data_IF_562711965038
#
_entry.id   IF_562711965038
#
_cell.length_a   1.000
_cell.length_b   1.000
_cell.length_c   1.000
_cell.angle_alpha   90.00
_cell.angle_beta   90.00
_cell.angle_gamma   90.00
#
_symmetry.space_group_name_H-M   'P 1'
#
loop_
_entity.id
_entity.type
_entity.pdbx_description
1 polymer ?
#
# COMPACT_ATOMS: atom_id res chain seq x y z
N UNK A 1 -6.32 14.37 28.47
CA UNK A 1 -4.77 13.84 28.74
C UNK A 1 -3.45 15.15 27.96
N UNK A 2 -2.57 15.18 29.01
CA UNK A 2 -1.14 15.98 28.44
C UNK A 2 -0.59 15.32 27.69
N UNK A 3 0.18 15.61 26.16
CA UNK A 3 0.87 14.79 25.62
C UNK A 3 2.09 15.85 25.69
N UNK A 4 3.07 15.69 26.72
CA UNK A 4 4.12 16.60 26.77
C UNK A 4 5.47 16.01 25.81
N UNK A 5 5.86 16.77 24.81
CA UNK A 5 7.03 16.43 24.22
C UNK A 5 6.95 15.88 22.57
N UNK A 6 5.25 15.99 22.24
CA UNK A 6 4.48 15.81 21.15
C UNK A 6 3.88 16.97 20.38
N UNK A 7 4.20 16.79 18.99
CA UNK A 7 3.51 18.14 18.23
C UNK A 7 2.02 17.24 17.61
N UNK A 8 1.19 18.12 17.49
CA UNK A 8 -0.29 17.63 17.15
C UNK A 8 -0.13 18.13 15.51
N UNK A 9 -0.67 17.73 15.00
CA UNK A 9 -1.15 18.05 13.34
C UNK A 9 -2.26 17.72 12.86
N UNK A 10 -2.88 18.31 11.42
CA UNK A 10 -3.83 17.29 10.89
C UNK A 10 -3.33 16.01 10.67
N UNK A 11 -3.85 15.35 10.43
CA UNK A 11 -3.38 14.23 9.73
C UNK A 11 -2.90 13.92 8.43
N UNK A 12 -2.10 13.12 7.94
CA UNK A 12 -1.70 13.02 6.64
C UNK A 12 -2.15 12.54 5.64
N UNK A 13 -2.72 12.68 4.24
CA UNK A 13 -3.60 12.93 3.48
C UNK A 13 -2.41 12.16 2.04
N UNK A 14 -2.77 10.93 1.78
CA UNK A 14 -1.94 10.16 0.89
C UNK A 14 -2.96 10.15 -0.61
N UNK A 15 -2.71 11.12 -1.17
CA UNK A 15 -3.59 11.24 -2.34
C UNK A 15 -3.22 10.41 -4.00
N UNK A 16 -2.92 9.04 -3.39
CA UNK A 16 -2.42 8.47 -4.36
C UNK A 16 -2.22 6.76 -4.03
N UNK A 17 -2.08 5.78 -4.27
CA UNK A 17 -1.59 4.21 -4.33
C UNK A 17 -2.60 3.02 -4.72
N UNK A 18 -1.73 2.00 -4.28
CA UNK A 18 -2.30 0.87 -4.92
C UNK A 18 -2.32 0.17 -3.84
N UNK A 19 -3.03 0.02 -2.87
CA UNK A 19 -3.78 -0.83 -1.70
C UNK A 19 -2.80 -2.25 -1.24
N UNK A 20 -3.64 -3.17 -2.29
CA UNK A 20 -3.76 -4.10 -2.35
C UNK A 20 -2.03 -5.15 -2.78
N UNK A 21 -1.82 -4.12 -3.88
CA UNK A 21 -0.29 -4.31 -4.06
C UNK A 21 0.63 -4.40 -3.20
N UNK A 22 0.77 -4.18 -1.89
CA UNK A 22 1.27 -3.88 -0.33
C UNK A 22 1.61 -5.32 -0.43
N UNK A 23 1.02 -6.85 -0.94
CA UNK A 23 1.00 -7.97 -0.54
C UNK A 23 1.89 -8.37 -1.65
N UNK A 24 2.45 -7.55 -2.66
CA UNK A 24 3.59 -7.52 -4.07
C UNK A 24 5.12 -6.79 -3.57
N UNK A 25 5.19 -6.35 -2.29
CA UNK A 25 6.19 -5.41 -1.80
C UNK A 25 7.33 -6.43 -1.75
N UNK A 26 8.54 -5.70 -2.70
CA UNK A 26 9.69 -6.55 -3.15
C UNK A 26 9.69 -7.79 -3.69
N UNK A 27 8.67 -7.81 -4.55
CA UNK A 27 8.66 -9.06 -5.25
C UNK A 27 9.35 -9.27 -6.63
N UNK A 28 9.89 -7.91 -7.09
CA UNK A 28 10.28 -7.75 -8.38
C UNK A 28 11.24 -6.39 -8.94
N UNK A 29 12.31 -6.17 -7.81
CA UNK A 29 13.19 -4.99 -8.06
C UNK A 29 14.32 -5.36 -9.01
N UNK A 30 14.58 -4.26 -9.19
CA UNK A 30 15.57 -4.04 -9.88
C UNK A 30 15.34 -4.13 -11.39
N UNK A 31 14.50 -4.50 -12.17
CA UNK A 31 13.94 -4.19 -13.23
C UNK A 31 12.79 -2.90 -14.29
N UNK A 32 13.75 -2.54 -15.36
CA UNK A 32 13.03 -2.20 -16.01
C UNK A 32 11.50 -1.67 -16.27
N UNK A 33 10.72 -0.88 -15.95
CA UNK A 33 9.16 -0.46 -15.64
C UNK A 33 8.50 -1.49 -16.77
N UNK A 34 8.86 -1.82 -17.80
CA UNK A 34 8.00 -2.72 -19.27
C UNK A 34 8.60 -4.20 -18.58
N UNK A 35 9.44 -4.94 -18.42
CA UNK A 35 9.68 -6.17 -17.67
C UNK A 35 9.02 -6.48 -16.59
N UNK A 36 9.07 -5.33 -15.85
CA UNK A 36 8.76 -5.48 -13.99
C UNK A 36 6.74 -5.52 -14.49
N UNK A 37 6.30 -4.47 -15.44
CA UNK A 37 4.91 -4.53 -15.69
C UNK A 37 4.56 -6.05 -16.21
N UNK A 38 5.34 -6.78 -17.12
CA UNK A 38 4.45 -7.31 -18.31
C UNK A 38 5.14 -9.07 -17.95
N UNK A 39 6.50 -8.72 -17.47
CA UNK A 39 6.98 -10.64 -17.01
C UNK A 39 6.92 -10.91 -15.46
N UNK A 40 6.37 -10.01 -14.42
CA UNK A 40 6.12 -9.96 -13.21
C UNK A 40 4.96 -9.47 -12.74
N UNK A 41 4.40 -8.29 -12.96
CA UNK A 41 3.21 -7.50 -12.06
C UNK A 41 2.08 -8.27 -12.89
N UNK A 42 1.61 -8.42 -14.20
CA UNK A 42 0.37 -8.34 -14.66
C UNK A 42 0.14 -10.07 -14.66
N UNK A 43 1.46 -10.84 -14.61
CA UNK A 43 0.50 -12.35 -14.54
C UNK A 43 0.85 -12.18 -13.29
N UNK A 44 1.33 -12.15 -12.12
CA UNK A 44 0.93 -12.04 -10.87
C UNK A 44 -0.46 -11.65 -10.58
N UNK A 45 -1.15 -10.17 -10.94
CA UNK A 45 -2.10 -9.93 -10.99
C UNK A 45 -3.15 -10.69 -11.29
N UNK A 46 -3.16 -12.05 -12.96
CA UNK A 46 -3.80 -12.34 -13.43
C UNK A 46 -3.64 -13.62 -12.38
N UNK A 47 -3.27 -13.95 -11.47
CA UNK A 47 -2.96 -15.30 -11.20
C UNK A 47 -3.07 -15.24 -9.29
N UNK A 48 -2.86 -14.23 -9.19
CA UNK A 48 -3.86 -14.12 -7.42
C UNK A 48 -4.78 -13.15 -7.36
N UNK A 49 -4.93 -12.08 -7.97
CA UNK A 49 -5.78 -11.06 -7.48
C UNK A 49 -7.36 -11.66 -7.33
N UNK A 50 -7.79 -11.82 -6.10
CA UNK A 50 -9.29 -11.75 -6.12
C UNK A 50 -9.50 -10.92 -4.96
N UNK A 51 -11.00 -11.24 -4.32
CA UNK A 51 -11.83 -10.86 -3.86
C UNK A 51 -10.88 -10.77 -1.84
N UNK A 52 -10.32 -11.68 -1.82
CA UNK A 52 -9.54 -12.36 -0.63
C UNK A 52 -8.56 -11.43 -0.77
N UNK A 53 -7.39 -11.71 -1.61
CA UNK A 53 -6.48 -10.69 -2.23
C UNK A 53 -6.38 -9.39 -1.86
N UNK A 54 -7.64 -8.96 -2.51
CA UNK A 54 -7.96 -7.34 -2.19
C UNK A 54 -8.25 -6.86 -1.15
N UNK A 55 -8.75 -7.71 -0.09
CA UNK A 55 -9.51 -7.61 1.39
C UNK A 55 -8.13 -7.78 2.39
N UNK A 56 -7.43 -8.79 2.26
CA UNK A 56 -6.42 -8.76 2.82
C UNK A 56 -5.00 -7.72 2.67
N UNK A 57 -4.69 -7.25 1.39
CA UNK A 57 -3.83 -6.57 0.65
C UNK A 57 -4.61 -4.89 1.17
N UNK A 58 -5.29 -4.58 1.27
CA UNK A 58 -5.68 -3.61 1.62
C UNK A 58 -6.00 -3.51 3.11
N UNK A 59 -6.51 -3.98 3.71
CA UNK A 59 -6.43 -4.26 5.36
C UNK A 59 -4.76 -4.00 5.82
N UNK A 60 -4.13 -4.76 5.19
CA UNK A 60 -2.75 -4.52 5.87
C UNK A 60 -1.92 -3.18 5.68
N UNK A 61 -2.16 -2.67 4.67
CA UNK A 61 -2.02 -1.63 3.61
C UNK A 61 -2.55 -0.02 4.83
N UNK A 62 -3.84 -0.29 4.95
CA UNK A 62 -4.44 0.39 5.77
C UNK A 62 -3.86 0.82 7.25
N UNK A 63 -3.76 -0.70 8.31
CA UNK A 63 -2.55 -0.57 9.00
C UNK A 63 -1.64 -0.19 9.31
N UNK A 64 -0.54 -0.16 7.94
CA UNK A 64 0.54 0.79 7.73
C UNK A 64 0.05 2.33 8.11
N UNK A 65 -0.26 2.26 7.10
CA UNK A 65 -0.78 3.55 6.67
C UNK A 65 -0.93 4.76 7.97
N UNK A 66 -2.13 3.99 9.13
CA UNK A 66 -2.54 4.82 10.17
C UNK A 66 -1.65 4.37 11.13
N UNK A 67 -0.53 3.61 11.50
CA UNK A 67 0.49 3.51 11.72
C UNK A 67 1.53 4.91 11.94
N UNK A 68 1.77 5.01 10.60
CA UNK A 68 2.36 5.99 9.72
C UNK A 68 1.92 7.35 9.90
N UNK A 69 0.65 7.79 10.72
CA UNK A 69 -0.16 8.97 10.51
C UNK A 69 -1.20 9.15 9.42
N UNK A 70 -1.16 8.68 8.74
CA UNK A 70 -1.83 8.85 7.44
C UNK A 70 -3.38 8.65 7.93
N UNK A 71 -4.20 9.38 7.65
CA UNK A 71 -5.84 9.30 8.01
C UNK A 71 -6.19 9.53 7.26
N UNK A 72 -6.33 9.98 6.18
CA UNK A 72 -6.88 9.82 4.31
C UNK A 72 -5.97 9.01 3.30
N UNK A 73 -6.72 8.43 2.74
CA UNK A 73 -5.85 7.98 1.14
C UNK A 73 -7.06 8.33 0.04
N UNK A 74 -6.54 7.69 -0.94
CA UNK A 74 -6.77 7.64 -2.18
C UNK A 74 -6.47 6.56 -2.92
N UNK A 75 -7.17 5.14 -3.68
CA UNK A 75 -6.63 4.32 -4.14
C UNK A 75 -7.68 4.35 -5.10
#
# INVERSE_FOLDING_TARGET
QELPGMLLSPGLINAHGHAAMTLFRGLADDLPLMSWLQDHIWPAESQWVNEDFVRDGTDLAIAEQLKGGITCFSD
#
